data_IF_380002209668
#
_entry.id   IF_380002209668
#
_cell.length_a   1.000
_cell.length_b   1.000
_cell.length_c   1.000
_cell.angle_alpha   90.00
_cell.angle_beta   90.00
_cell.angle_gamma   90.00
#
_symmetry.space_group_name_H-M   'P 1'
#
loop_
_entity.id
_entity.type
_entity.pdbx_description
1 polymer ?
#
# COMPACT_ATOMS: atom_id res chain seq x y z
N UNK A 1 -0.89 -14.30 -17.70
CA UNK A 1 -1.77 -14.49 -16.54
C UNK A 1 -1.79 -15.08 -15.73
N UNK A 2 -1.17 -14.26 -14.28
CA UNK A 2 -0.45 -15.74 -13.07
C UNK A 2 -1.91 -16.06 -12.72
N UNK A 3 -1.70 -17.64 -12.78
CA UNK A 3 -2.65 -18.34 -12.31
C UNK A 3 -2.73 -18.18 -10.63
N UNK A 4 -3.61 -17.53 -10.65
CA UNK A 4 -4.16 -17.62 -8.42
C UNK A 4 -4.39 -18.88 -7.73
N UNK A 5 -3.66 -18.86 -6.54
CA UNK A 5 -3.84 -20.72 -6.26
C UNK A 5 -5.35 -20.79 -5.89
N UNK A 6 -5.99 -21.50 -5.92
CA UNK A 6 -7.49 -22.07 -5.31
C UNK A 6 -7.89 -21.26 -4.23
N UNK A 7 -6.93 -21.14 -3.34
CA UNK A 7 -7.67 -20.07 -2.13
C UNK A 7 -7.53 -19.09 -2.43
N UNK A 8 -6.79 -18.39 -3.09
CA UNK A 8 -6.82 -16.95 -3.30
C UNK A 8 -7.74 -16.64 -4.76
N UNK A 9 -8.18 -17.71 -5.85
CA UNK A 9 -9.35 -17.48 -6.18
C UNK A 9 -10.62 -17.25 -5.70
N UNK A 10 -10.86 -17.80 -4.55
CA UNK A 10 -11.90 -18.17 -3.60
C UNK A 10 -11.65 -16.47 -3.05
N UNK A 11 -10.80 -16.10 -2.07
CA UNK A 11 -10.83 -14.77 -1.40
C UNK A 11 -11.12 -13.89 -2.61
N UNK A 12 -10.77 -13.82 -3.34
CA UNK A 12 -10.84 -12.63 -4.74
C UNK A 12 -12.53 -12.76 -4.78
N UNK A 13 -13.38 -13.90 -5.06
CA UNK A 13 -14.45 -14.45 -4.99
C UNK A 13 -15.57 -14.31 -4.08
N UNK A 14 -15.42 -13.76 -3.03
CA UNK A 14 -15.72 -13.37 -1.58
C UNK A 14 -15.42 -12.10 -1.66
N UNK A 15 -14.15 -11.38 -1.96
CA UNK A 15 -14.05 -9.60 -2.01
C UNK A 15 -15.23 -9.21 -3.05
N UNK A 16 -14.83 -9.49 -4.23
CA UNK A 16 -16.67 -9.36 -4.88
C UNK A 16 -17.58 -9.21 -5.17
N UNK A 17 -17.62 -10.29 -3.86
CA UNK A 17 -19.01 -10.60 -3.93
C UNK A 17 -19.57 -9.39 -2.27
N UNK A 18 -18.68 -8.37 -1.68
CA UNK A 18 -18.44 -7.73 -1.05
C UNK A 18 -19.36 -6.32 -1.93
N UNK A 19 -19.05 -6.19 -2.87
CA UNK A 19 -19.43 -5.16 -4.03
C UNK A 19 -19.26 -3.92 -3.49
N UNK A 20 -18.03 -3.70 -3.12
CA UNK A 20 -17.06 -2.33 -2.89
C UNK A 20 -16.69 -1.61 -4.02
N UNK A 21 -17.22 -2.08 -5.48
CA UNK A 21 -17.22 -1.28 -6.45
C UNK A 21 -16.01 -1.51 -7.12
N UNK A 22 -15.08 -2.61 -6.94
CA UNK A 22 -13.56 -2.31 -7.41
C UNK A 22 -13.85 -3.47 -8.48
N UNK A 23 -12.90 -3.20 -9.64
CA UNK A 23 -12.57 -4.08 -10.53
C UNK A 23 -11.67 -5.56 -10.39
N UNK A 24 -12.09 -6.35 -10.86
CA UNK A 24 -11.09 -7.41 -10.59
C UNK A 24 -9.48 -7.89 -11.19
N UNK A 25 -9.75 -6.55 -12.30
CA UNK A 25 -8.44 -6.53 -12.78
C UNK A 25 -7.31 -5.72 -12.16
N UNK A 26 -7.72 -4.89 -10.80
CA UNK A 26 -6.99 -4.53 -9.80
C UNK A 26 -6.13 -5.91 -9.22
N UNK A 27 -6.54 -6.97 -9.06
CA UNK A 27 -6.34 -8.11 -8.12
C UNK A 27 -5.65 -8.63 -8.95
N UNK A 28 -5.89 -9.16 -10.66
CA UNK A 28 -5.50 -9.68 -11.37
C UNK A 28 -4.27 -9.58 -12.57
N UNK A 29 -4.57 -8.75 -12.53
CA UNK A 29 -3.55 -8.06 -13.35
C UNK A 29 -3.03 -6.71 -12.30
N UNK A 30 -3.31 -5.77 -12.03
CA UNK A 30 -2.56 -4.37 -11.16
C UNK A 30 -1.88 -4.91 -10.32
N UNK A 31 -2.00 -5.67 -9.36
CA UNK A 31 -1.25 -6.38 -8.05
C UNK A 31 0.13 -7.21 -8.04
N UNK A 32 -0.50 -7.91 -9.23
CA UNK A 32 0.38 -9.16 -9.84
C UNK A 32 1.51 -8.63 -10.58
N UNK A 33 1.06 -7.32 -11.89
CA UNK A 33 2.29 -6.81 -12.53
C UNK A 33 3.28 -6.10 -12.16
N UNK A 34 2.18 -5.61 -10.83
CA UNK A 34 3.07 -4.40 -10.07
C UNK A 34 4.25 -4.78 -9.19
N UNK A 35 4.15 -5.92 -8.21
CA UNK A 35 4.74 -6.75 -7.63
C UNK A 35 5.51 -7.73 -8.21
N UNK A 36 5.19 -7.81 -9.61
CA UNK A 36 6.75 -8.55 -10.45
C UNK A 36 7.53 -7.27 -10.55
N UNK A 37 7.60 -6.42 -11.47
CA UNK A 37 8.45 -5.46 -12.12
C UNK A 37 9.14 -4.62 -10.45
N UNK A 38 8.43 -4.58 -9.52
CA UNK A 38 8.97 -4.46 -8.32
C UNK A 38 9.57 -4.88 -7.69
N UNK A 39 9.66 -6.70 -7.71
CA UNK A 39 10.41 -7.33 -6.95
C UNK A 39 12.00 -6.64 -7.24
N UNK A 40 13.01 -6.75 -5.92
CA UNK A 40 14.34 -6.80 -5.93
C UNK A 40 14.82 -7.77 -6.50
N UNK A 41 15.89 -7.67 -7.06
CA UNK A 41 17.08 -8.21 -8.10
C UNK A 41 17.69 -9.45 -6.74
N UNK A 42 17.86 -9.11 -5.78
CA UNK A 42 18.14 -9.70 -4.57
C UNK A 42 17.26 -11.19 -3.97
N UNK A 43 15.58 -11.00 -4.63
CA UNK A 43 14.88 -11.83 -4.43
C UNK A 43 15.52 -13.23 -4.87
N UNK A 44 15.75 -14.51 -3.83
CA UNK A 44 15.81 -15.69 -3.82
C UNK A 44 14.98 -16.49 -5.00
N UNK A 45 15.34 -17.35 -6.00
CA UNK A 45 15.03 -17.74 -6.82
C UNK A 45 13.97 -18.97 -6.03
N UNK A 46 14.42 -19.30 -5.08
CA UNK A 46 13.81 -20.42 -4.22
C UNK A 46 12.19 -20.10 -3.64
N UNK A 47 12.70 -18.55 -3.00
CA UNK A 47 11.00 -17.78 -2.42
C UNK A 47 10.48 -16.98 -3.65
N UNK A 48 11.24 -16.43 -4.52
CA UNK A 48 10.29 -15.88 -5.82
C UNK A 48 8.95 -15.68 -5.61
N UNK A 49 8.24 -17.13 -6.06
CA UNK A 49 6.75 -16.90 -6.26
C UNK A 49 5.97 -17.10 -4.70
N UNK A 50 6.50 -16.83 -3.81
CA UNK A 50 6.02 -17.00 -2.89
C UNK A 50 6.30 -15.62 -1.93
N UNK A 51 7.08 -15.09 -2.23
CA UNK A 51 7.15 -13.98 -2.03
C UNK A 51 6.04 -12.51 -2.88
N UNK A 52 5.96 -12.98 -4.07
CA UNK A 52 5.12 -12.68 -5.29
C UNK A 52 3.64 -12.58 -4.61
N UNK A 53 3.43 -13.71 -4.20
CA UNK A 53 2.34 -14.17 -3.68
C UNK A 53 1.97 -13.70 -2.25
N UNK A 54 2.86 -13.24 -1.47
CA UNK A 54 2.34 -12.77 0.22
C UNK A 54 2.24 -11.37 -0.17
N UNK A 55 3.29 -10.53 -1.33
CA UNK A 55 2.64 -8.70 -1.43
C UNK A 55 1.47 -8.77 -2.11
N UNK A 56 1.35 -9.80 -3.17
CA UNK A 56 -0.26 -9.74 -3.27
C UNK A 56 -1.67 -10.02 -2.36
N UNK A 57 -0.92 -10.58 -1.23
CA UNK A 57 -1.92 -10.55 -0.32
C UNK A 57 -1.67 -9.45 0.71
N UNK A 58 -0.71 -8.58 0.35
CA UNK A 58 -0.46 -7.45 1.68
C UNK A 58 -1.38 -6.31 0.31
N UNK A 59 -1.14 -6.37 -0.71
CA UNK A 59 -2.19 -5.53 -1.22
C UNK A 59 -3.39 -5.63 -1.56
N UNK A 60 -3.97 -6.98 -0.95
CA UNK A 60 -5.33 -7.15 -1.29
C UNK A 60 -5.96 -6.98 0.24
N UNK A 61 -5.09 -6.87 0.91
CA UNK A 61 -5.49 -6.69 2.40
C UNK A 61 -5.28 -4.98 2.62
N UNK A 62 -4.65 -4.33 2.47
CA UNK A 62 -4.89 -2.73 2.01
C UNK A 62 -5.84 -2.24 1.13
N UNK A 63 -6.49 -2.78 0.38
CA UNK A 63 -7.08 -2.35 -0.65
C UNK A 63 -8.81 -2.64 0.17
N UNK A 64 -8.57 -4.17 0.65
CA UNK A 64 -9.97 -4.28 1.12
C UNK A 64 -10.29 -3.75 2.94
N UNK A 65 -8.84 -3.37 3.48
CA UNK A 65 -9.34 -2.30 4.52
C UNK A 65 -9.19 -1.19 4.47
N UNK A 66 -8.78 -0.46 2.97
CA UNK A 66 -8.97 0.78 2.50
C UNK A 66 -10.65 0.87 1.96
N UNK A 67 -11.05 0.25 1.60
CA UNK A 67 -12.23 0.07 1.02
C UNK A 67 -13.07 0.00 2.17
N UNK A 68 -12.87 -0.77 3.43
CA UNK A 68 -13.92 -0.73 4.28
C UNK A 68 -13.96 0.34 5.48
N UNK A 69 -12.55 0.95 5.46
CA UNK A 69 -12.38 2.07 6.40
C UNK A 69 -13.07 3.85 5.58
N UNK A 70 -12.88 3.87 4.21
CA UNK A 70 -13.05 5.04 3.97
C UNK A 70 -14.46 4.77 3.10
N UNK A 71 -15.15 4.03 3.11
CA UNK A 71 -16.48 3.71 2.82
C UNK A 71 -17.50 4.99 3.57
N UNK A 72 -18.32 5.37 3.21
CA UNK A 72 -19.35 6.71 3.62
C UNK A 72 -20.29 6.24 4.78
N UNK A 73 -20.30 5.00 4.43
CA UNK A 73 -21.13 4.20 5.63
C UNK A 73 -20.70 3.85 6.87
N UNK A 74 -19.68 3.49 6.84
CA UNK A 74 -18.37 2.57 7.64
C UNK A 74 -17.53 3.86 8.52
N UNK A 75 -16.94 5.03 7.90
CA UNK A 75 -16.03 5.88 7.96
C UNK A 75 -16.68 6.65 9.62
N UNK A 76 -15.49 5.83 10.79
CA UNK A 76 -15.90 6.00 12.13
C UNK A 76 -14.69 5.92 12.91
N UNK A 77 -14.03 6.72 13.72
CA UNK A 77 -12.64 6.45 14.33
C UNK A 77 -12.83 5.47 15.42
N UNK A 78 -13.99 4.68 15.53
CA UNK A 78 -14.14 4.03 16.40
C UNK A 78 -14.44 2.60 16.06
N UNK A 79 -15.43 2.47 14.81
CA UNK A 79 -15.48 1.24 13.67
C UNK A 79 -13.70 0.86 13.45
N UNK A 80 -13.11 2.09 12.71
CA UNK A 80 -11.29 1.70 12.61
C UNK A 80 -10.67 1.47 13.43
N UNK A 81 -10.90 2.11 14.78
CA UNK A 81 -10.00 1.69 15.93
C UNK A 81 -10.69 -0.11 16.07
N UNK A 82 -11.61 -0.33 16.14
CA UNK A 82 -11.60 -1.77 16.67
C UNK A 82 -11.65 -2.81 15.21
N UNK A 83 -11.79 -2.52 14.03
CA UNK A 83 -11.56 -3.22 13.19
C UNK A 83 -10.32 -3.89 13.10
N UNK A 84 -9.06 -2.65 13.37
CA UNK A 84 -8.04 -2.94 13.39
C UNK A 84 -7.62 -3.77 14.57
N UNK A 85 -8.00 -3.66 15.40
CA UNK A 85 -7.91 -3.97 16.99
C UNK A 85 -8.11 -5.98 16.59
N UNK A 86 -9.57 -5.98 15.89
CA UNK A 86 -9.81 -7.45 15.17
C UNK A 86 -8.75 -8.00 14.62
N UNK A 87 -7.84 -7.51 13.64
CA UNK A 87 -7.20 -7.79 12.59
C UNK A 87 -6.09 -8.21 13.30
N UNK A 88 -5.41 -7.29 14.08
CA UNK A 88 -4.71 -7.89 15.08
C UNK A 88 -4.35 -8.21 16.10
N UNK A 89 -5.18 -8.65 16.97
CA UNK A 89 -5.70 -9.35 18.27
C UNK A 89 -6.58 -10.37 18.02
N UNK A 90 -7.77 -10.78 17.39
CA UNK A 90 -8.60 -11.31 17.74
C UNK A 90 -10.03 -10.57 18.18
N UNK A 91 -9.91 -9.62 18.89
CA UNK A 91 -10.50 -9.19 19.96
C UNK A 91 -12.25 -8.88 19.06
N UNK A 92 -13.15 -9.19 20.06
CA UNK A 92 -14.58 -8.82 19.76
C UNK A 92 -14.96 -7.47 19.27
N UNK A 93 -15.48 -6.96 17.87
CA UNK A 93 -16.02 -6.16 17.33
C UNK A 93 -17.83 -6.47 17.48
N UNK A 94 -18.80 -5.61 18.62
CA UNK A 94 -19.87 -6.07 18.63
C UNK A 94 -20.45 -4.77 18.86
N UNK A 95 -21.79 -4.28 18.14
CA UNK A 95 -22.79 -5.29 16.82
C UNK A 95 -22.28 -4.67 15.71
N UNK A 96 -21.95 -5.53 14.85
CA UNK A 96 -21.60 -5.54 13.75
C UNK A 96 -22.50 -6.25 12.50
N UNK A 97 -23.18 -5.56 11.39
CA UNK A 97 -23.98 -5.80 10.44
C UNK A 97 -23.12 -7.05 9.79
N UNK A 98 -23.68 -7.77 8.91
CA UNK A 98 -23.33 -9.12 8.52
C UNK A 98 -22.08 -8.93 7.11
N UNK A 99 -22.26 -7.43 6.92
CA UNK A 99 -21.45 -7.22 5.56
C UNK A 99 -20.34 -6.79 6.54
N UNK A 100 -20.25 -6.23 7.80
CA UNK A 100 -19.01 -5.94 8.51
C UNK A 100 -18.22 -7.17 8.82
N UNK A 101 -18.64 -7.89 9.16
CA UNK A 101 -18.67 -9.00 9.73
C UNK A 101 -17.86 -10.11 8.29
N UNK A 102 -18.58 -10.19 7.19
CA UNK A 102 -17.44 -10.82 6.45
C UNK A 102 -16.46 -10.06 6.10
N UNK A 103 -16.24 -8.80 5.95
CA UNK A 103 -15.45 -8.08 5.20
C UNK A 103 -14.15 -7.93 6.62
N UNK A 104 -14.42 -8.30 7.92
CA UNK A 104 -13.45 -8.61 9.31
C UNK A 104 -13.13 -9.98 8.94
N UNK A 105 -13.94 -10.99 8.52
CA UNK A 105 -13.67 -12.40 8.68
C UNK A 105 -12.40 -12.38 7.44
N UNK A 106 -12.84 -11.78 6.25
CA UNK A 106 -11.74 -11.82 5.15
C UNK A 106 -10.55 -11.52 5.05
N UNK A 107 -10.17 -9.86 6.10
CA UNK A 107 -9.33 -9.33 6.54
C UNK A 107 -8.70 -10.22 7.36
N UNK A 108 -8.95 -10.51 8.52
CA UNK A 108 -8.46 -11.77 9.71
C UNK A 108 -7.72 -12.58 8.53
N UNK A 109 -8.22 -13.22 7.40
CA UNK A 109 -7.88 -14.36 7.00
C UNK A 109 -6.64 -13.84 6.30
N UNK A 110 -6.29 -12.89 5.69
CA UNK A 110 -5.36 -12.05 4.94
C UNK A 110 -4.29 -12.14 5.83
N UNK A 111 -4.50 -11.17 6.76
CA UNK A 111 -3.51 -10.90 8.13
C UNK A 111 -2.61 -11.91 8.58
N UNK A 112 -3.75 -12.92 8.99
CA UNK A 112 -2.57 -14.56 9.60
C UNK A 112 -2.53 -15.39 8.26
N UNK A 113 -2.36 -15.03 7.62
CA UNK A 113 -1.43 -15.84 6.44
C UNK A 113 -0.59 -14.85 6.18
N UNK A 114 -1.00 -13.74 5.89
CA UNK A 114 0.33 -12.75 5.14
C UNK A 114 1.63 -12.92 6.87
N UNK A 115 1.35 -12.43 7.94
CA UNK A 115 2.10 -13.28 9.01
C UNK A 115 2.40 -14.48 9.26
N UNK A 116 1.87 -16.01 8.84
CA UNK A 116 2.76 -16.97 8.77
C UNK A 116 3.66 -16.93 7.44
N UNK A 117 3.51 -16.41 6.79
CA UNK A 117 4.23 -16.38 5.20
C UNK A 117 5.18 -15.69 5.24
N UNK A 118 5.49 -14.62 6.20
CA UNK A 118 6.46 -13.80 6.46
C UNK A 118 7.34 -14.77 7.15
N UNK A 119 6.88 -15.42 8.07
CA UNK A 119 7.94 -16.64 8.93
C UNK A 119 8.15 -17.39 8.26
N UNK A 120 7.48 -18.14 7.35
CA UNK A 120 8.36 -19.41 6.17
C UNK A 120 9.01 -18.62 5.06
N UNK A 121 8.81 -17.74 4.92
CA UNK A 121 9.48 -17.54 3.55
C UNK A 121 11.08 -16.15 3.76
N UNK A 122 11.07 -16.26 5.11
CA UNK A 122 12.01 -15.24 5.77
C UNK A 122 13.78 -16.24 5.55
N UNK A 123 14.29 -15.64 4.84
CA UNK A 123 15.78 -16.24 5.28
C UNK A 123 16.94 -15.44 6.50
N UNK A 124 16.14 -13.91 6.25
CA UNK A 124 16.79 -13.30 7.24
C UNK A 124 15.91 -12.61 9.02
N UNK A 125 15.91 -13.69 9.92
CA UNK A 125 14.39 -13.69 10.84
C UNK A 125 14.45 -12.21 11.53
N UNK A 126 15.91 -11.78 11.68
CA UNK A 126 15.95 -10.43 12.03
C UNK A 126 15.37 -8.92 11.53
N UNK A 127 14.80 -9.27 10.28
CA UNK A 127 13.74 -8.34 9.25
C UNK A 127 12.34 -8.50 9.79
N UNK A 128 11.77 -9.40 10.36
CA UNK A 128 10.50 -9.79 10.72
C UNK A 128 9.82 -8.68 11.41
N UNK A 129 10.52 -8.27 12.80
CA UNK A 129 10.36 -7.42 13.53
C UNK A 129 10.41 -5.97 12.77
N UNK A 130 11.23 -5.77 11.75
CA UNK A 130 11.00 -4.61 11.15
C UNK A 130 9.69 -4.58 10.46
N UNK A 131 9.44 -5.62 9.70
CA UNK A 131 7.89 -5.80 8.97
C UNK A 131 6.89 -5.25 9.49
N UNK A 132 6.98 -6.06 10.71
CA UNK A 132 6.15 -6.13 11.95
C UNK A 132 5.83 -4.61 12.17
N UNK A 133 6.81 -3.38 12.40
CA UNK A 133 6.81 -2.28 12.44
C UNK A 133 6.25 -1.47 11.38
N UNK A 134 6.55 -1.80 10.20
CA UNK A 134 6.67 -1.24 9.09
C UNK A 134 4.70 -1.20 9.28
N UNK A 135 4.16 -2.69 9.27
CA UNK A 135 2.51 -2.51 9.12
C UNK A 135 1.98 -2.36 10.65
N UNK A 136 2.53 -2.12 11.39
CA UNK A 136 1.80 -1.10 12.34
C UNK A 136 2.14 0.49 11.88
N UNK A 137 2.66 0.77 11.13
CA UNK A 137 2.23 2.16 10.57
C UNK A 137 1.63 2.16 9.60
N UNK A 138 1.02 1.17 8.73
CA UNK A 138 -0.02 1.01 7.92
C UNK A 138 -1.15 1.37 8.30
N UNK A 139 -1.11 0.45 9.63
CA UNK A 139 -2.33 0.89 10.39
C UNK A 139 -2.70 1.89 11.52
N UNK A 140 -1.50 2.68 11.66
CA UNK A 140 -1.69 3.79 11.99
C UNK A 140 -1.94 5.01 10.64
N UNK A 141 -1.59 4.60 9.90
CA UNK A 141 -2.44 5.61 8.24
C UNK A 141 -3.93 4.74 8.60
N UNK A 142 -4.43 3.82 8.61
CA UNK A 142 -5.82 3.99 7.97
C UNK A 142 -6.73 5.01 9.62
N UNK A 143 -5.71 4.93 10.50
CA UNK A 143 -6.47 5.92 11.90
C UNK A 143 -5.91 7.33 11.31
N UNK A 144 -5.10 8.19 10.56
CA UNK A 144 -4.65 9.09 10.32
C UNK A 144 -5.75 9.45 9.23
N UNK A 145 -5.88 8.11 8.01
CA UNK A 145 -6.90 9.15 7.33
C UNK A 145 -8.31 9.09 7.52
N UNK A 146 -8.56 8.13 8.56
CA UNK A 146 -9.82 8.41 8.98
C UNK A 146 -10.36 9.99 10.05
N UNK A 147 -8.87 10.40 10.47
CA UNK A 147 -9.10 11.45 11.41
C UNK A 147 -8.86 12.61 10.62
N UNK A 148 -7.92 12.73 9.50
CA UNK A 148 -7.58 13.67 8.76
C UNK A 148 -9.09 13.88 7.72
N UNK A 149 -10.18 13.12 7.23
CA UNK A 149 -11.06 12.89 6.81
C UNK A 149 -12.03 13.80 7.50
N UNK A 150 -12.01 13.38 8.92
CA UNK A 150 -13.10 14.31 10.28
C UNK A 150 -12.65 15.31 10.63
N UNK A 151 -11.66 15.90 10.35
CA UNK A 151 -11.10 16.90 10.97
C UNK A 151 -9.67 17.71 10.10
N UNK A 152 -9.96 18.47 8.37
CA UNK A 152 -8.98 18.43 7.83
C UNK A 152 -8.52 19.53 8.40
N UNK A 153 -9.19 20.76 8.93
CA UNK A 153 -8.51 21.89 9.36
C UNK A 153 -7.46 21.88 10.35
N UNK A 154 -7.07 20.17 11.32
CA UNK A 154 -6.14 20.32 12.04
C UNK A 154 -5.04 19.53 11.40
N UNK A 155 -4.52 19.27 10.29
CA UNK A 155 -3.83 18.32 9.63
C UNK A 155 -2.52 19.87 9.19
N UNK A 156 -1.52 19.12 9.77
CA UNK A 156 -0.34 19.83 9.34
C UNK A 156 0.28 19.41 8.13
N UNK A 157 0.89 19.79 6.85
CA UNK A 157 1.61 19.21 6.18
C UNK A 157 2.93 18.16 6.59
N UNK A 158 3.35 18.35 7.25
CA UNK A 158 4.74 17.46 8.12
C UNK A 158 3.70 15.96 8.55
N UNK A 159 2.99 16.13 9.13
CA UNK A 159 2.14 14.35 9.38
C UNK A 159 1.69 13.95 8.07
N UNK A 160 0.87 14.58 7.08
CA UNK A 160 0.41 14.33 5.99
C UNK A 160 1.22 13.41 5.24
N UNK A 161 2.63 14.25 4.84
CA UNK A 161 3.24 13.46 4.14
C UNK A 161 4.26 12.63 4.74
N UNK A 162 4.36 12.83 6.19
CA UNK A 162 4.67 11.25 6.72
C UNK A 162 3.61 10.06 6.82
N UNK A 163 2.52 10.70 7.45
CA UNK A 163 1.34 9.42 7.50
C UNK A 163 0.99 8.75 6.62
N UNK A 164 0.63 9.80 5.20
CA UNK A 164 -0.97 9.53 4.22
C UNK A 164 0.16 8.35 3.37
N UNK A 165 1.10 8.53 2.74
CA UNK A 165 1.96 7.72 1.94
C UNK A 165 1.89 5.88 2.50
N UNK A 166 2.04 5.85 3.65
CA UNK A 166 1.74 4.45 4.58
C UNK A 166 0.71 3.40 3.94
N UNK A 167 -0.13 3.84 3.10
CA UNK A 167 -1.55 3.37 2.53
C UNK A 167 -1.03 2.71 1.36
N UNK A 168 0.26 2.95 0.66
CA UNK A 168 1.02 1.97 -0.62
C UNK A 168 0.86 0.78 -0.13
N UNK A 169 1.75 0.67 1.13
CA UNK A 169 2.41 -0.69 1.98
C UNK A 169 3.94 -0.95 1.18
N UNK A 170 4.33 -0.22 0.39
CA UNK A 170 5.71 -0.15 -0.55
C UNK A 170 6.80 -0.77 0.23
N UNK A 171 7.12 -0.04 1.32
CA UNK A 171 7.76 -0.31 2.43
C UNK A 171 7.69 -1.94 2.92
N UNK A 172 6.62 -2.48 3.08
CA UNK A 172 6.30 -3.15 3.77
C UNK A 172 6.62 -4.46 2.97
N UNK A 173 6.38 -4.46 1.33
CA UNK A 173 6.87 -5.26 0.01
C UNK A 173 8.08 -4.99 -0.58
N UNK A 174 8.84 -3.83 -0.08
CA UNK A 174 10.28 -4.18 -0.28
C UNK A 174 11.27 -5.05 1.15
N UNK A 175 10.54 -4.64 2.39
CA UNK A 175 11.30 -5.17 3.28
C UNK A 175 10.87 -6.55 3.25
N UNK A 176 9.87 -7.55 2.47
CA UNK A 176 9.32 -8.81 2.32
C UNK A 176 10.19 -9.30 1.32
N UNK A 177 10.66 -8.12 0.42
CA UNK A 177 11.96 -9.00 -0.56
C UNK A 177 12.99 -8.65 -0.09
N UNK A 178 13.79 -8.48 0.86
CA UNK A 178 14.75 -8.52 1.68
C UNK A 178 14.60 -9.26 2.36
N UNK A 179 14.03 -10.00 3.56
CA UNK A 179 13.69 -11.09 4.11
C UNK A 179 14.01 -12.31 3.39
N UNK A 180 13.34 -12.60 1.67
CA UNK A 180 13.43 -13.08 1.17
C UNK A 180 14.64 -13.63 0.10
N UNK A 181 15.99 -12.44 0.43
CA UNK A 181 17.22 -12.16 -0.54
C UNK A 181 18.00 -13.07 -0.33
N UNK A 182 18.87 -13.82 -0.96
CA UNK A 182 19.80 -14.90 -0.57
C UNK A 182 21.44 -13.61 -0.22
N UNK A 183 21.24 -12.72 -0.58
CA UNK A 183 22.25 -11.54 0.38
C UNK A 183 21.79 -10.44 0.73
N UNK A 184 22.39 -9.46 1.38
CA UNK A 184 21.82 -8.58 2.00
C UNK A 184 23.53 -7.73 2.39
N UNK A 185 23.44 -6.43 1.99
CA UNK A 185 24.91 -5.87 2.74
C UNK A 185 24.42 -4.96 3.38
N UNK A 186 24.68 -5.46 5.10
CA UNK A 186 23.32 -4.86 6.21
C UNK A 186 24.45 -3.79 6.22
N UNK A 187 25.49 -3.02 5.97
CA UNK A 187 25.57 -1.56 6.16
C UNK A 187 24.72 -0.34 5.01
N UNK A 188 23.91 -1.32 4.20
CA UNK A 188 23.39 -0.49 3.21
C UNK A 188 21.75 -0.84 3.71
N UNK A 189 21.81 -0.85 4.37
CA UNK A 189 19.82 -1.20 5.44
C UNK A 189 19.94 0.01 5.54
N UNK A 190 20.08 1.03 6.29
CA UNK A 190 19.27 2.54 5.75
C UNK A 190 19.11 3.27 4.84
N UNK A 191 19.83 2.95 3.89
CA UNK A 191 19.82 3.40 2.46
C UNK A 191 18.62 2.83 1.27
N UNK A 192 18.56 1.51 1.82
CA UNK A 192 17.48 0.54 1.35
C UNK A 192 16.05 1.42 1.87
N UNK A 193 16.21 1.07 2.83
CA UNK A 193 15.01 1.63 3.46
C UNK A 193 14.48 3.03 2.66
N UNK A 194 15.28 4.26 2.83
CA UNK A 194 14.87 5.27 2.34
C UNK A 194 14.79 4.81 1.15
N UNK A 195 15.25 4.48 -0.16
CA UNK A 195 14.52 4.10 -1.30
C UNK A 195 12.95 3.20 -1.36
N UNK A 196 12.62 2.71 -0.15
CA UNK A 196 11.31 2.40 -0.26
C UNK A 196 10.61 3.31 0.28
N UNK A 197 11.09 4.08 1.01
CA UNK A 197 10.13 5.28 1.62
C UNK A 197 9.81 6.37 0.29
N UNK A 198 10.93 6.39 -0.63
CA UNK A 198 11.32 7.49 -1.63
C UNK A 198 10.18 6.75 -2.83
N UNK A 199 9.56 5.34 -2.72
CA UNK A 199 8.88 4.35 -3.41
C UNK A 199 7.52 4.65 -2.86
N UNK A 200 7.96 4.82 -1.75
CA UNK A 200 5.95 4.36 -1.12
C UNK A 200 5.84 6.32 -1.75
N UNK A 201 6.40 6.80 -1.21
CA UNK A 201 5.77 8.12 -1.65
C UNK A 201 5.45 8.25 -3.27
N UNK A 202 6.53 8.28 -4.61
CA UNK A 202 5.91 8.12 -5.72
C UNK A 202 5.12 7.31 -5.95
N UNK A 203 4.94 5.70 -5.31
CA UNK A 203 3.68 5.34 -5.41
C UNK A 203 2.34 6.23 -4.82
N UNK A 204 2.17 6.72 -4.18
CA UNK A 204 1.25 7.85 -3.20
C UNK A 204 1.20 9.17 -4.02
N UNK A 205 1.63 9.66 -4.80
CA UNK A 205 1.95 10.57 -5.66
C UNK A 205 1.29 10.04 -7.04
N UNK A 206 1.35 8.84 -7.51
CA UNK A 206 0.75 8.23 -8.52
C UNK A 206 -0.93 8.20 -8.12
N UNK A 207 -0.84 7.52 -6.98
CA UNK A 207 -2.40 7.42 -6.37
C UNK A 207 -3.27 8.50 -6.91
N UNK A 208 -2.63 9.29 -5.65
CA UNK A 208 -3.18 10.57 -5.60
C UNK A 208 -3.65 11.60 -6.94
N UNK A 209 -3.01 11.46 -8.44
CA UNK A 209 -3.45 12.12 -9.83
C UNK A 209 -4.13 11.41 -10.11
N UNK A 210 -4.45 10.22 -9.97
CA UNK A 210 -5.11 9.01 -10.63
C UNK A 210 -6.43 8.81 -9.75
N UNK A 211 -6.83 9.02 -8.51
CA UNK A 211 -7.92 9.02 -7.97
C UNK A 211 -8.50 10.16 -8.10
N UNK A 212 -8.59 11.36 -8.04
CA UNK A 212 -8.55 12.93 -7.85
C UNK A 212 -9.89 13.07 -8.19
N UNK A 213 -10.41 12.40 -9.30
CA UNK A 213 -11.85 12.64 -9.58
C UNK A 213 -12.97 11.81 -9.05
N UNK A 214 -12.85 10.52 -9.05
CA UNK A 214 -13.34 9.85 -7.86
C UNK A 214 -13.53 9.87 -6.68
N UNK A 215 -12.56 10.54 -6.05
CA UNK A 215 -12.36 10.76 -4.48
C UNK A 215 -12.70 12.24 -4.21
N UNK A 216 -13.25 12.87 -5.73
CA UNK A 216 -14.04 14.75 -5.29
C UNK A 216 -15.60 14.32 -5.52
N UNK A 217 -15.78 13.16 -6.05
CA UNK A 217 -17.39 13.13 -6.08
C UNK A 217 -17.76 12.31 -5.29
N UNK A 218 -16.50 11.75 -4.10
CA UNK A 218 -17.12 11.08 -3.11
C UNK A 218 -17.31 11.85 -1.94
N UNK A 219 -16.35 13.18 -1.81
CA UNK A 219 -16.17 13.80 -1.05
C UNK A 219 -15.50 13.49 -0.30
N UNK A 220 -14.14 12.89 -0.85
CA UNK A 220 -13.05 12.57 0.21
C UNK A 220 -11.63 13.43 0.07
N UNK A 221 -11.91 14.09 1.57
CA UNK A 221 -11.04 15.63 1.61
C UNK A 221 -9.30 14.72 1.40
N UNK A 222 -8.77 13.70 1.62
CA UNK A 222 -7.61 12.92 2.21
C UNK A 222 -6.85 12.87 1.23
N UNK A 223 -7.40 13.11 -0.01
CA UNK A 223 -6.70 13.44 -1.55
C UNK A 223 -5.54 14.53 -1.29
N UNK A 224 -4.33 14.61 -1.73
CA UNK A 224 -3.17 15.49 -1.36
C UNK A 224 -3.23 16.90 -1.72
N UNK A 225 -4.19 17.12 -3.18
CA UNK A 225 -4.39 17.88 -4.08
C UNK A 225 -5.70 18.77 -3.27
N UNK A 226 -6.46 18.23 -3.21
CA UNK A 226 -7.80 18.66 -2.03
C UNK A 226 -7.15 19.41 -0.73
N UNK A 227 -6.52 18.75 0.06
CA UNK A 227 -6.14 19.50 1.25
C UNK A 227 -4.78 20.79 0.87
N UNK A 228 -4.32 20.56 -0.24
CA UNK A 228 -2.84 21.58 -0.69
C UNK A 228 -3.80 22.47 -0.80
N UNK A 229 -5.31 22.65 -1.86
CA UNK A 229 -5.96 23.71 -2.10
C UNK A 229 -6.54 24.28 -0.92
N UNK A 230 -7.29 23.25 0.23
CA UNK A 230 -7.70 24.00 1.40
C UNK A 230 -6.65 24.80 2.67
N UNK A 231 -5.43 24.35 2.57
CA UNK A 231 -4.66 25.00 3.09
C UNK A 231 -3.97 26.15 3.03
N UNK A 232 -3.94 26.22 1.74
CA UNK A 232 -3.58 27.52 0.82
C UNK A 232 -2.54 27.84 0.62
N UNK A 233 -1.62 28.24 -0.32
CA UNK A 233 -0.80 28.90 -0.89
C UNK A 233 0.09 28.08 -1.47
N UNK A 234 -0.38 27.17 -2.23
CA UNK A 234 0.18 26.02 -3.72
C UNK A 234 -0.44 26.63 -5.12
N UNK A 235 -0.84 27.89 -5.00
CA UNK A 235 -1.19 27.60 -6.99
C UNK A 235 -2.80 27.17 -6.89
N UNK A 236 -2.85 27.41 -8.35
CA UNK A 236 -3.93 26.32 -8.92
C UNK A 236 -3.45 24.96 -8.73
N UNK A 237 -4.88 23.83 -9.17
CA UNK A 237 -4.71 22.65 -9.17
C UNK A 237 -3.95 22.11 -9.91
N UNK A 238 -3.47 22.70 -11.25
CA UNK A 238 -2.21 22.49 -12.38
C UNK A 238 -1.22 22.73 -11.93
N UNK A 239 -1.08 23.31 -10.96
CA UNK A 239 0.09 24.16 -10.08
C UNK A 239 0.53 23.02 -9.36
N UNK A 240 -0.31 22.29 -8.12
CA UNK A 240 -0.29 21.06 -7.08
C UNK A 240 0.08 20.17 -8.49
N UNK A 241 -0.77 19.71 -9.20
CA UNK A 241 -0.30 18.47 -10.07
C UNK A 241 0.83 18.16 -10.75
N UNK A 242 1.64 19.39 -11.17
CA UNK A 242 2.87 19.76 -11.97
C UNK A 242 3.86 19.76 -10.70
N UNK A 243 3.95 20.10 -9.51
CA UNK A 243 4.22 20.42 -8.33
C UNK A 243 5.14 18.83 -8.24
N UNK A 244 3.64 17.56 -7.77
CA UNK A 244 3.86 16.39 -7.48
C UNK A 244 4.37 15.23 -8.43
N UNK A 245 4.11 15.75 -9.87
CA UNK A 245 4.59 15.01 -11.24
C UNK A 245 6.20 15.68 -10.89
N UNK A 246 6.93 16.09 -10.46
CA UNK A 246 8.21 17.05 -10.38
C UNK A 246 8.73 16.23 -9.40
N UNK A 247 8.26 16.18 -8.11
CA UNK A 247 8.37 15.99 -7.17
C UNK A 247 8.41 14.17 -7.35
N UNK A 248 7.73 13.63 -7.99
CA UNK A 248 7.59 11.65 -7.90
C UNK A 248 8.98 11.70 -9.14
N UNK A 249 9.11 12.69 -10.04
CA UNK A 249 10.31 12.71 -11.13
C UNK A 249 11.56 12.50 -10.22
N UNK A 250 12.02 13.59 -9.29
CA UNK A 250 13.08 13.52 -8.62
C UNK A 250 13.61 12.60 -7.24
N UNK A 251 11.83 11.65 -7.19
CA UNK A 251 12.19 10.87 -6.28
C UNK A 251 12.79 9.64 -6.71
N UNK A 252 12.35 9.25 -8.27
CA UNK A 252 13.01 8.44 -9.24
C UNK A 252 14.56 8.11 -9.38
N UNK A 253 14.92 10.12 -9.91
CA UNK A 253 16.09 10.17 -9.72
C UNK A 253 16.84 9.77 -8.81
N UNK A 254 16.53 10.31 -7.61
CA UNK A 254 17.18 9.80 -6.08
C UNK A 254 17.34 8.59 -5.84
N UNK A 255 16.25 7.38 -6.05
CA UNK A 255 16.46 6.03 -5.90
C UNK A 255 17.65 5.51 -7.11
N UNK A 256 17.47 5.92 -8.15
CA UNK A 256 18.72 5.85 -9.17
C UNK A 256 19.75 6.34 -8.82
N UNK A 257 19.97 7.49 -8.57
CA UNK A 257 21.56 7.52 -7.99
C UNK A 257 22.34 6.73 -7.04
N UNK A 258 21.53 5.82 -6.20
CA UNK A 258 21.93 5.75 -5.22
C UNK A 258 22.52 4.02 -5.96
N UNK A 259 23.73 3.84 -5.06
CA UNK A 259 24.66 2.41 -5.77
C UNK A 259 24.76 1.31 -4.22
N UNK A 260 23.49 0.17 -4.34
CA UNK A 260 23.90 -0.49 -3.87
C UNK A 260 24.61 -2.23 -4.49
N UNK A 261 25.12 -2.68 -3.12
CA UNK A 261 25.31 -4.28 -3.67
C UNK A 261 24.45 -5.28 -3.26
N UNK A 262 23.08 -4.89 -2.68
CA UNK A 262 22.21 -5.62 -2.51
C UNK A 262 21.55 -6.05 -3.71
N UNK A 263 20.87 -4.79 -4.01
CA UNK A 263 20.16 -5.04 -5.52
C UNK A 263 19.93 -3.99 -6.70
N UNK A 264 20.23 -4.07 -7.45
CA UNK A 264 19.86 -3.10 -8.61
C UNK A 264 18.96 -1.91 -8.46
N UNK A 265 19.53 -0.98 -8.01
CA UNK A 265 18.51 0.08 -8.01
C UNK A 265 17.49 1.29 -9.36
N UNK A 266 18.33 1.05 -10.19
CA UNK A 266 18.00 0.81 -11.79
C UNK A 266 16.93 -0.26 -11.69
N UNK A 267 17.27 -0.89 -11.96
CA UNK A 267 16.15 -2.37 -12.16
C UNK A 267 14.56 -1.88 -11.70
N UNK A 268 15.22 -1.99 -10.42
CA UNK A 268 13.95 -1.27 -9.20
C UNK A 268 13.57 -0.09 -9.82
N UNK A 269 13.77 0.86 -10.00
CA UNK A 269 13.19 2.32 -11.05
C UNK A 269 12.43 2.09 -12.12
N UNK A 270 12.94 1.24 -12.86
CA UNK A 270 12.48 1.04 -14.08
C UNK A 270 11.50 0.17 -14.02
N UNK A 271 10.85 -0.93 -12.69
CA UNK A 271 9.98 -1.42 -12.45
C UNK A 271 8.37 -0.44 -11.85
N UNK A 272 9.67 0.89 -10.90
CA UNK A 272 8.61 2.02 -10.85
C UNK A 272 7.68 2.31 -11.54
N UNK A 273 8.60 2.83 -12.82
CA UNK A 273 8.34 3.43 -14.05
C UNK A 273 7.17 2.53 -14.75
N UNK A 274 7.33 1.40 -14.83
CA UNK A 274 6.49 0.35 -15.62
C UNK A 274 4.96 0.21 -14.76
N UNK A 275 4.82 0.37 -13.43
CA UNK A 275 4.06 -0.22 -12.64
C UNK A 275 3.22 1.56 -12.96
N UNK A 276 3.87 2.44 -12.78
CA UNK A 276 3.34 4.06 -13.01
C UNK A 276 2.60 4.03 -13.96
N UNK A 277 3.19 3.47 -15.47
CA UNK A 277 2.43 3.68 -16.96
C UNK A 277 1.37 2.61 -16.76
N UNK A 278 1.57 1.52 -16.06
CA UNK A 278 0.39 0.53 -15.76
C UNK A 278 -1.35 1.04 -15.41
N UNK A 279 -0.90 2.25 -13.89
CA UNK A 279 -1.65 2.87 -13.16
C UNK A 279 -2.32 3.45 -14.35
N UNK A 280 -1.80 4.47 -14.91
CA UNK A 280 -2.26 5.42 -16.20
C UNK A 280 -3.01 4.29 -16.89
N UNK A 281 -2.63 3.52 -17.46
CA UNK A 281 -3.09 2.85 -18.34
C UNK A 281 -4.82 2.25 -17.83
N UNK A 282 -4.68 2.12 -16.75
CA UNK A 282 -5.54 1.68 -15.98
C UNK A 282 -6.42 2.75 -14.96
N UNK A 283 -6.58 3.99 -15.51
CA UNK A 283 -7.06 5.23 -14.88
C UNK A 283 -8.57 4.70 -15.02
N UNK A 284 -9.62 4.74 -13.79
CA UNK A 284 -11.51 4.85 -13.93
C UNK A 284 -11.53 3.51 -13.69
N UNK A 285 -10.46 2.25 -14.08
CA UNK A 285 -10.52 0.56 -13.66
C UNK A 285 -10.22 0.59 -12.53
N UNK A 286 -8.95 0.72 -11.79
CA UNK A 286 -8.75 0.59 -10.39
C UNK A 286 -8.90 1.92 -9.57
#
# INVERSE_FOLDING_TARGET
MVKLPATLSSWLSEYLRLDMGRDERLFTRFLSFGYEKTTLSSVSTLFYEQCLLAKWMLGSLITLTDDFTDHPSFKSMQWVTSFIAAIQGGHQVAPLSAHQLHALNLACQLYGWLQQSIHKMTLQPRLIALIEFDLQQYFLNMRFSTFLNSEPLLICKREYLWHAPHNMGMVIAGMMDLACSDYIEWQEMAAMREIFYCSQRSGHICNTLTTLDRETEEGCISNEIQLRKMHGKNGSEESIIELLQQERANLYQKIAEESLKTFSTQGYVQGLRQLQTLHEDMQGVI
#
